data_IF_775120918128
#
_entry.id   IF_775120918128
#
_cell.length_a   1.000
_cell.length_b   1.000
_cell.length_c   1.000
_cell.angle_alpha   90.00
_cell.angle_beta   90.00
_cell.angle_gamma   90.00
#
_symmetry.space_group_name_H-M   'P 1'
#
loop_
_entity.id
_entity.type
_entity.pdbx_description
1 polymer ?
#
# COMPACT_ATOMS: atom_id res chain seq x y z
N UNK A 1 8.41 -13.21 16.37
CA UNK A 1 9.34 -12.61 15.46
C UNK A 1 9.75 -13.29 14.14
N UNK A 2 8.79 -13.17 12.97
CA UNK A 2 8.73 -13.85 11.80
C UNK A 2 9.98 -14.12 11.42
N UNK A 3 10.26 -15.75 10.76
CA UNK A 3 11.48 -16.18 10.37
C UNK A 3 12.39 -14.84 9.22
N UNK A 4 11.79 -14.37 8.79
CA UNK A 4 12.37 -13.19 7.78
C UNK A 4 13.36 -12.36 8.82
N UNK A 5 12.68 -11.86 9.50
CA UNK A 5 12.84 -10.77 10.56
C UNK A 5 14.12 -11.28 11.41
N UNK A 6 14.10 -12.59 11.99
CA UNK A 6 15.71 -13.24 12.19
C UNK A 6 16.43 -12.99 11.11
N UNK A 7 16.19 -13.37 9.87
CA UNK A 7 16.85 -13.70 8.76
C UNK A 7 18.05 -12.06 9.11
N UNK A 8 16.94 -10.77 8.78
CA UNK A 8 17.91 -10.02 9.34
C UNK A 8 18.49 -9.54 9.87
N UNK A 9 18.39 -9.55 11.25
CA UNK A 9 18.64 -10.08 12.60
C UNK A 9 20.40 -10.75 12.52
N UNK A 10 19.95 -11.49 11.94
CA UNK A 10 20.86 -12.56 11.42
C UNK A 10 22.26 -11.81 10.49
N UNK A 11 22.28 -10.91 9.56
CA UNK A 11 22.57 -10.85 8.34
C UNK A 11 22.28 -11.61 7.02
N UNK A 12 21.82 -12.70 7.07
CA UNK A 12 21.39 -13.60 6.20
C UNK A 12 20.40 -13.06 4.92
N UNK A 13 20.23 -11.83 5.45
CA UNK A 13 19.19 -11.01 4.11
C UNK A 13 19.77 -9.30 4.32
N UNK A 14 19.87 -8.55 3.60
CA UNK A 14 20.62 -7.16 3.46
C UNK A 14 18.94 -6.53 3.62
N UNK A 15 18.02 -6.55 3.22
CA UNK A 15 16.91 -5.73 2.91
C UNK A 15 15.50 -6.57 3.01
N UNK A 16 14.34 -5.66 3.31
CA UNK A 16 13.00 -6.87 3.09
C UNK A 16 12.29 -5.77 2.50
N UNK A 17 10.55 -6.00 2.20
CA UNK A 17 9.71 -5.24 1.90
C UNK A 17 8.97 -5.25 3.42
N UNK A 18 8.49 -4.24 3.84
CA UNK A 18 7.24 -4.28 5.22
C UNK A 18 6.33 -3.25 4.57
N UNK A 19 5.28 -3.37 5.37
CA UNK A 19 4.26 -2.18 5.37
C UNK A 19 4.47 -1.18 6.66
N UNK A 20 4.42 -0.19 6.36
CA UNK A 20 5.27 1.26 7.02
C UNK A 20 3.85 1.28 8.53
N UNK A 21 2.73 0.88 8.43
CA UNK A 21 1.64 1.14 9.39
C UNK A 21 2.25 -0.35 9.97
N UNK A 22 2.81 -1.51 10.26
CA UNK A 22 3.84 -2.60 10.92
C UNK A 22 5.22 -2.26 11.70
N UNK A 23 5.48 -1.26 10.68
CA UNK A 23 6.73 -1.05 11.16
C UNK A 23 6.75 0.17 12.03
N UNK A 24 5.95 1.18 12.11
CA UNK A 24 5.74 2.42 13.16
C UNK A 24 4.78 1.66 13.98
N UNK A 25 3.94 0.17 14.26
CA UNK A 25 3.43 0.09 15.64
C UNK A 25 3.76 -1.33 16.00
N UNK A 26 4.73 -1.75 15.67
CA UNK A 26 4.75 -3.40 16.02
C UNK A 26 6.14 -3.61 16.42
N UNK A 27 6.69 -4.43 17.47
CA UNK A 27 8.29 -4.91 17.59
C UNK A 27 8.36 -6.26 16.97
N UNK A 28 9.71 -6.25 16.42
CA UNK A 28 10.71 -5.35 17.06
C UNK A 28 10.97 -4.12 16.35
N UNK A 29 10.01 -4.03 14.75
CA UNK A 29 10.25 -2.91 14.34
C UNK A 29 10.63 -1.66 14.92
N UNK A 30 9.90 -0.91 15.43
CA UNK A 30 9.89 0.67 16.68
C UNK A 30 11.09 0.39 17.44
N UNK A 31 11.38 -0.72 18.00
CA UNK A 31 12.95 -0.94 18.45
C UNK A 31 13.75 -0.57 17.83
N UNK A 32 14.21 -0.84 16.58
CA UNK A 32 15.04 -0.92 15.03
C UNK A 32 15.13 0.20 14.38
N UNK A 33 13.97 0.55 14.49
CA UNK A 33 13.88 2.50 14.16
C UNK A 33 14.91 3.15 14.83
N UNK A 34 13.82 3.18 16.15
CA UNK A 34 14.20 3.96 17.55
C UNK A 34 16.39 3.70 17.38
N UNK A 35 16.99 3.09 17.31
CA UNK A 35 18.35 2.36 17.47
C UNK A 35 19.10 2.75 15.88
N UNK A 36 18.25 3.07 15.02
CA UNK A 36 18.67 3.25 13.74
C UNK A 36 19.61 1.94 13.33
N UNK A 37 18.62 0.64 13.39
CA UNK A 37 19.29 -0.49 13.08
C UNK A 37 19.16 -0.83 11.57
N UNK A 38 17.70 -0.33 11.48
CA UNK A 38 17.08 0.10 10.13
C UNK A 38 17.56 1.50 9.07
N UNK A 39 17.52 1.55 7.85
CA UNK A 39 17.51 2.22 7.16
C UNK A 39 15.85 2.21 6.04
N UNK A 40 15.06 3.13 5.80
CA UNK A 40 14.37 2.92 4.64
C UNK A 40 15.13 3.67 3.56
N UNK A 41 14.62 2.89 2.57
CA UNK A 41 15.43 3.32 1.05
C UNK A 41 14.18 4.13 0.31
N UNK A 42 12.83 3.63 0.29
CA UNK A 42 11.97 4.17 -0.60
C UNK A 42 10.70 3.54 -0.10
N UNK A 43 9.50 3.89 -0.54
CA UNK A 43 8.19 4.07 0.03
C UNK A 43 7.85 3.57 -1.89
N UNK A 44 6.81 2.95 -1.40
CA UNK A 44 5.80 2.52 -2.42
C UNK A 44 4.32 3.36 -2.82
N UNK A 45 4.23 4.08 -1.62
CA UNK A 45 2.55 4.83 -1.41
C UNK A 45 2.96 6.35 -2.68
N UNK A 46 1.68 6.91 -2.75
CA UNK A 46 1.67 8.03 -3.73
C UNK A 46 2.07 9.16 -2.84
N UNK A 47 2.35 9.06 -1.81
CA UNK A 47 2.42 10.43 -0.88
C UNK A 47 3.70 9.84 0.20
N UNK A 48 4.88 10.86 0.30
CA UNK A 48 5.61 9.74 1.35
C UNK A 48 4.97 9.89 2.78
N UNK A 49 5.22 9.06 3.43
CA UNK A 49 4.28 8.99 4.98
C UNK A 49 5.20 10.06 6.25
N UNK A 50 4.26 10.72 6.25
CA UNK A 50 4.73 11.87 7.46
C UNK A 50 5.78 11.09 8.86
N UNK A 51 5.88 10.20 9.09
CA UNK A 51 6.75 9.27 10.23
C UNK A 51 8.28 9.12 9.35
N UNK A 52 8.03 8.74 8.45
CA UNK A 52 9.09 8.60 7.00
C UNK A 52 9.49 9.82 5.81
N UNK A 53 9.62 10.78 6.30
CA UNK A 53 9.37 12.25 5.62
C UNK A 53 10.64 12.07 4.86
N UNK A 54 11.61 11.60 5.40
CA UNK A 54 13.13 12.03 4.31
C UNK A 54 13.33 10.68 3.51
N UNK A 55 12.18 9.58 3.50
CA UNK A 55 12.09 8.97 2.79
C UNK A 55 12.10 8.68 1.35
N UNK A 56 12.33 9.00 -0.06
CA UNK A 56 11.72 9.27 -1.08
C UNK A 56 10.27 7.84 -1.56
N UNK A 57 10.11 8.35 -2.45
CA UNK A 57 8.61 7.82 -2.98
C UNK A 57 8.96 6.70 -4.00
N UNK A 58 8.86 5.80 -4.60
CA UNK A 58 9.27 5.23 -5.65
C UNK A 58 8.72 5.79 -6.66
N UNK A 59 7.75 6.98 -6.83
CA UNK A 59 6.96 7.60 -8.05
C UNK A 59 8.35 8.65 -8.06
N UNK A 60 8.77 9.55 -7.03
CA UNK A 60 9.74 10.40 -7.21
C UNK A 60 11.26 9.68 -7.61
N UNK A 61 11.34 8.75 -7.46
CA UNK A 61 12.48 7.93 -7.97
C UNK A 61 12.53 8.19 -9.40
N UNK A 62 11.25 7.41 -10.03
CA UNK A 62 10.80 7.35 -11.24
C UNK A 62 11.13 8.76 -11.71
N UNK A 63 10.43 9.69 -11.12
CA UNK A 63 10.96 11.11 -12.52
C UNK A 63 12.29 11.45 -12.29
N UNK A 64 13.01 11.54 -10.89
CA UNK A 64 14.50 11.83 -10.43
C UNK A 64 15.42 10.97 -11.85
N UNK A 65 15.11 9.15 -11.92
CA UNK A 65 15.66 8.66 -13.14
C UNK A 65 15.12 8.60 -14.81
N UNK A 66 14.39 9.50 -14.75
CA UNK A 66 13.78 9.74 -16.09
C UNK A 66 12.80 8.43 -16.53
N UNK A 67 12.18 7.91 -15.51
CA UNK A 67 11.52 6.17 -16.02
C UNK A 67 10.67 6.20 -17.00
N UNK A 68 11.15 5.49 -17.92
CA UNK A 68 9.66 4.92 -19.38
C UNK A 68 8.58 4.70 -18.58
N UNK A 69 7.50 5.33 -19.67
CA UNK A 69 6.00 5.45 -19.27
C UNK A 69 5.87 4.15 -19.22
N UNK A 70 6.03 3.32 -19.57
CA UNK A 70 5.85 1.61 -19.61
C UNK A 70 6.59 1.13 -18.41
N UNK A 71 7.42 1.60 -17.87
CA UNK A 71 7.87 0.74 -16.70
C UNK A 71 6.88 1.71 -15.86
N UNK A 72 6.74 2.99 -15.76
CA UNK A 72 6.07 3.70 -14.49
C UNK A 72 4.65 2.51 -14.61
N UNK A 73 3.95 3.11 -15.65
CA UNK A 73 2.90 2.11 -15.90
C UNK A 73 2.53 0.29 -14.95
N UNK A 74 3.91 -0.31 -15.54
CA UNK A 74 4.06 -1.25 -14.93
C UNK A 74 4.36 -1.14 -12.95
N UNK A 75 5.21 -0.35 -12.78
CA UNK A 75 4.94 -0.06 -11.12
C UNK A 75 3.64 0.24 -10.54
N UNK A 76 2.89 0.56 -11.34
CA UNK A 76 1.61 1.17 -11.34
C UNK A 76 0.56 0.28 -10.68
N UNK A 77 0.64 -0.76 -11.66
CA UNK A 77 0.28 -2.11 -11.62
C UNK A 77 0.85 -2.91 -10.31
N UNK A 78 2.27 -3.18 -10.10
CA UNK A 78 2.83 -3.82 -8.99
C UNK A 78 2.62 -3.38 -7.38
N UNK A 79 2.26 -1.81 -7.53
CA UNK A 79 2.36 -1.10 -6.58
C UNK A 79 0.47 -1.22 -6.14
N UNK A 80 -0.51 -1.52 -7.25
CA UNK A 80 -1.93 -1.51 -6.84
C UNK A 80 -2.69 -1.86 -5.24
N UNK A 81 -1.62 -2.89 -5.37
CA UNK A 81 -2.36 -4.02 -4.17
C UNK A 81 -2.59 -2.88 -3.00
N UNK A 82 -1.69 -1.74 -2.81
CA UNK A 82 -1.00 -0.75 -1.59
C UNK A 82 -2.01 0.07 -1.60
N UNK A 83 -2.68 0.63 -2.74
CA UNK A 83 -3.75 1.96 -2.86
C UNK A 83 -5.23 1.12 -2.26
N UNK A 84 -4.92 -0.32 -2.37
CA UNK A 84 -6.39 -0.85 -2.15
C UNK A 84 -6.58 -1.22 -0.85
N UNK A 85 -5.62 -1.00 -0.12
CA UNK A 85 -5.09 -1.39 1.54
C UNK A 85 -6.59 -2.73 2.30
N UNK A 86 -7.69 -2.55 2.41
CA UNK A 86 -8.20 -3.68 2.88
C UNK A 86 -9.93 -3.36 2.19
N UNK A 87 -10.05 -3.72 1.61
CA UNK A 87 -11.31 -3.19 0.80
C UNK A 87 -12.52 -4.05 0.88
N UNK A 88 -13.37 -3.76 1.17
CA UNK A 88 -15.06 -4.01 0.78
C UNK A 88 -15.44 -4.07 -0.40
N UNK A 89 -15.70 -5.51 -0.62
CA UNK A 89 -16.54 -5.78 -1.81
C UNK A 89 -17.96 -6.49 -1.76
N UNK A 90 -18.40 -5.72 -2.63
CA UNK A 90 -20.16 -6.74 -3.18
C UNK A 90 -19.94 -7.74 -3.99
N UNK A 91 -20.93 -8.66 -4.13
CA UNK A 91 -20.72 -9.88 -5.00
C UNK A 91 -20.69 -9.09 -6.85
N UNK A 92 -20.21 -9.61 -7.63
CA UNK A 92 -20.79 -9.22 -8.80
C UNK A 92 -22.32 -9.46 -9.07
N UNK A 93 -22.98 -7.91 -9.72
CA UNK A 93 -24.31 -8.19 -9.87
C UNK A 93 -25.10 -7.58 -8.77
N UNK A 94 -24.47 -7.76 -7.78
CA UNK A 94 -25.14 -6.49 -6.81
C UNK A 94 -25.95 -5.25 -7.38
N UNK A 95 -27.43 -5.23 -7.07
CA UNK A 95 -27.85 -3.89 -7.54
C UNK A 95 -27.18 -2.41 -7.07
N UNK A 96 -26.73 -1.75 -7.85
CA UNK A 96 -26.76 -0.08 -7.63
C UNK A 96 -27.30 0.74 -6.14
N UNK A 97 -28.24 0.28 -5.90
CA UNK A 97 -29.10 0.65 -4.77
C UNK A 97 -28.58 0.09 -3.87
N UNK A 98 -28.27 -1.00 -3.72
CA UNK A 98 -27.74 -1.71 -2.27
C UNK A 98 -26.19 -1.26 -2.02
N UNK A 99 -25.57 -1.43 -3.30
CA UNK A 99 -23.88 -1.06 -3.18
C UNK A 99 -23.71 0.50 -2.81
N UNK A 100 -24.81 1.50 -2.92
CA UNK A 100 -24.41 3.02 -2.79
C UNK A 100 -24.96 2.63 -0.71
N UNK A 101 -25.59 2.19 -0.59
CA UNK A 101 -26.16 1.75 0.68
C UNK A 101 -24.78 1.46 1.62
N UNK A 102 -24.39 0.40 0.90
CA UNK A 102 -23.52 0.10 1.80
C UNK A 102 -21.77 0.96 1.73
N UNK A 103 -21.81 1.52 0.29
CA UNK A 103 -20.58 2.74 0.43
C UNK A 103 -21.15 3.58 1.40
N UNK A 104 -22.27 4.05 1.65
CA UNK A 104 -22.35 5.27 3.02
C UNK A 104 -22.33 5.16 4.19
N UNK A 105 -22.94 3.14 4.44
CA UNK A 105 -22.47 3.28 5.88
C UNK A 105 -21.31 2.68 6.11
N UNK A 106 -20.37 2.32 5.58
CA UNK A 106 -19.10 1.77 5.43
C UNK A 106 -18.45 3.87 5.61
N UNK A 107 -18.72 4.72 4.91
CA UNK A 107 -18.25 6.07 5.08
C UNK A 107 -18.63 6.99 6.57
N UNK A 108 -19.63 6.25 6.89
CA UNK A 108 -19.90 6.87 8.11
C UNK A 108 -19.32 6.09 9.04
N UNK A 109 -19.27 4.63 9.22
CA UNK A 109 -18.50 3.42 10.55
C UNK A 109 -17.13 4.20 10.46
N UNK A 110 -16.72 4.53 9.28
CA UNK A 110 -15.20 5.14 9.75
C UNK A 110 -14.57 6.29 10.25
N UNK A 111 -15.84 7.13 9.84
CA UNK A 111 -16.31 8.41 10.48
C UNK A 111 -16.29 8.75 12.02
N UNK A 112 -17.01 7.36 12.49
CA UNK A 112 -17.28 7.06 13.81
C UNK A 112 -16.50 8.14 14.73
N UNK A 113 -16.52 8.36 15.90
CA UNK A 113 -15.53 9.52 17.35
C UNK A 113 -14.93 7.78 17.79
N UNK A 114 -16.12 6.89 18.08
CA UNK A 114 -15.69 5.84 18.61
C UNK A 114 -14.85 4.62 18.04
N UNK A 115 -14.95 4.81 16.96
CA UNK A 115 -14.42 3.68 16.00
C UNK A 115 -13.03 4.41 15.86
N UNK A 116 -12.89 5.73 15.59
CA UNK A 116 -11.62 6.45 15.65
C UNK A 116 -10.65 6.53 17.12
N UNK A 117 -11.29 6.83 18.41
CA UNK A 117 -10.79 5.92 19.62
C UNK A 117 -10.19 4.98 19.70
N UNK A 118 -10.89 3.74 19.47
CA UNK A 118 -10.54 2.80 19.14
C UNK A 118 -9.59 2.44 18.96
N UNK A 119 -9.51 2.98 17.78
CA UNK A 119 -8.09 2.59 16.33
C UNK A 119 -7.04 3.28 17.25
N UNK A 120 -7.32 4.73 17.37
CA UNK A 120 -6.04 5.37 17.94
C UNK A 120 -5.08 4.37 18.84
N UNK A 121 -6.62 3.72 20.29
CA UNK A 121 -5.81 2.78 21.24
C UNK A 121 -5.42 1.62 20.91
N UNK A 122 -5.41 1.26 19.50
CA UNK A 122 -4.79 0.02 18.97
C UNK A 122 -3.76 0.43 18.15
N UNK A 123 -2.86 1.49 17.63
CA UNK A 123 -2.21 2.25 16.99
C UNK A 123 -2.73 2.01 15.41
N UNK A 124 -3.72 1.80 15.49
CA UNK A 124 -4.63 1.63 13.80
C UNK A 124 -4.83 2.90 13.16
N UNK A 125 -4.10 3.13 11.69
CA UNK A 125 -4.28 4.25 10.85
C UNK A 125 -5.62 3.96 9.64
N UNK A 126 -6.14 4.58 9.96
CA UNK A 126 -7.25 5.24 9.15
C UNK A 126 -7.66 5.96 8.52
N UNK A 127 -7.49 5.52 7.05
CA UNK A 127 -7.40 6.52 6.18
C UNK A 127 -8.18 5.80 4.99
N UNK A 128 -9.54 6.67 5.17
CA UNK A 128 -10.67 6.18 4.53
C UNK A 128 -10.52 6.29 3.23
N UNK A 129 -10.65 5.05 2.33
CA UNK A 129 -10.97 5.96 0.37
C UNK A 129 -12.08 5.67 -0.05
N UNK A 130 -13.04 6.48 -0.92
CA UNK A 130 -14.29 6.28 -1.21
C UNK A 130 -14.33 4.79 -2.18
N UNK A 131 -15.85 4.40 -1.95
CA UNK A 131 -15.63 3.16 -2.90
C UNK A 131 -15.78 3.61 -4.56
N UNK A 132 -15.85 4.70 -5.02
CA UNK A 132 -15.55 5.16 -5.80
C UNK A 132 -14.39 5.39 -6.43
N UNK A 133 -13.71 6.22 -5.56
CA UNK A 133 -12.16 6.12 -5.71
C UNK A 133 -11.33 4.81 -6.09
N UNK A 134 -11.73 4.10 -5.08
CA UNK A 134 -11.02 2.42 -5.14
C UNK A 134 -11.93 2.00 -6.48
N UNK A 135 -12.61 2.20 -7.15
CA UNK A 135 -13.68 1.64 -8.63
C UNK A 135 -12.81 2.00 -9.19
N UNK A 136 -12.42 3.40 -9.39
CA UNK A 136 -11.28 4.15 -10.35
C UNK A 136 -10.18 3.82 -10.64
N UNK A 137 -9.34 3.64 -9.52
CA UNK A 137 -8.04 2.67 -9.35
C UNK A 137 -8.26 1.52 -9.81
N UNK A 138 -9.18 0.35 -9.45
CA UNK A 138 -8.86 -0.92 -10.01
C UNK A 138 -9.69 -0.37 -11.83
N UNK A 139 -10.26 0.46 -11.79
CA UNK A 139 -10.37 -0.13 -13.73
C UNK A 139 -9.05 0.30 -14.49
N UNK A 140 -8.64 1.96 -13.47
CA UNK A 140 -7.45 2.05 -13.98
C UNK A 140 -6.06 1.12 -14.65
N UNK A 141 -6.37 0.27 -13.32
CA UNK A 141 -5.09 -0.88 -13.44
C UNK A 141 -5.40 -1.64 -13.91
N UNK A 142 -6.53 -2.66 -14.49
CA UNK A 142 -7.52 -3.62 -15.08
C UNK A 142 -7.15 -3.22 -16.35
N UNK A 143 -7.41 -2.17 -16.99
CA UNK A 143 -7.48 -1.68 -18.15
C UNK A 143 -5.48 -1.11 -18.62
N UNK A 144 -5.00 -2.01 -18.97
CA UNK A 144 -3.34 -1.88 -19.16
C UNK A 144 -3.00 -2.15 -20.63
N UNK A 145 -2.47 -0.90 -21.52
CA UNK A 145 -1.95 -1.70 -23.02
C UNK A 145 -1.17 -2.95 -23.14
N UNK A 146 -1.08 -4.00 -23.65
CA UNK A 146 -0.80 -5.16 -23.88
C UNK A 146 1.02 -5.13 -23.62
N UNK A 147 1.43 -4.23 -24.07
CA UNK A 147 3.17 -3.78 -23.67
C UNK A 147 3.17 -3.64 -21.75
N UNK A 148 2.58 -3.53 -21.59
CA UNK A 148 2.22 -2.89 -19.84
C UNK A 148 2.03 -4.14 -19.43
N UNK A 149 1.28 -4.94 -19.58
CA UNK A 149 1.14 -6.27 -18.97
C UNK A 149 2.04 -7.19 -19.28
N UNK A 150 3.02 -7.05 -20.49
CA UNK A 150 4.00 -8.12 -21.10
C UNK A 150 5.10 -7.30 -19.98
N UNK A 151 5.21 -6.48 -19.71
CA UNK A 151 6.76 -5.78 -19.42
C UNK A 151 6.30 -6.59 -17.57
N UNK A 152 4.80 -5.96 -16.88
CA UNK A 152 4.84 -6.84 -15.79
C UNK A 152 5.10 -8.04 -15.54
N UNK A 153 4.60 -8.83 -16.38
CA UNK A 153 4.70 -10.46 -16.53
C UNK A 153 6.31 -10.38 -16.73
N UNK A 154 7.26 -10.14 -17.52
CA UNK A 154 8.92 -9.65 -17.22
C UNK A 154 9.00 -10.21 -16.26
N UNK A 155 8.77 -8.74 -14.94
CA UNK A 155 9.33 -8.21 -13.93
C UNK A 155 9.05 -9.70 -12.72
N UNK A 156 7.51 -10.17 -13.11
CA UNK A 156 7.26 -11.50 -12.20
C UNK A 156 8.14 -12.27 -12.77
N UNK A 157 8.55 -12.13 -13.57
CA UNK A 157 8.92 -13.51 -14.29
C UNK A 157 7.61 -14.95 -14.52
N UNK A 158 6.55 -14.77 -15.08
CA UNK A 158 5.09 -15.21 -14.81
C UNK A 158 5.26 -15.62 -16.62
N UNK A 159 5.10 -16.95 -17.32
CA UNK A 159 4.98 -17.25 -18.39
C UNK A 159 3.62 -16.94 -18.70
#
# INVERSE_FOLDING_TARGET
>A
MRRVDLAVVRGEVICRDLGLTAHFSREPFLSWHAKGFDRHLLQTGRKRDPRAADTPTIFELMDQYKTTDINRRAMEVLTAGEQFGHPMMAPPGTPADRVKILREAYLKAVRDPELITEAQKARWVIEPVSGDELQAVAERIMVQPPQVVEQVKKILRVK
#
